data_IF_182580640626
#
_entry.id   IF_182580640626
#
_cell.length_a   1.000
_cell.length_b   1.000
_cell.length_c   1.000
_cell.angle_alpha   90.00
_cell.angle_beta   90.00
_cell.angle_gamma   90.00
#
_symmetry.space_group_name_H-M   'P 1'
#
loop_
_entity.id
_entity.type
_entity.pdbx_description
1 polymer ?
#
# COMPACT_ATOMS: atom_id res chain seq x y z
N UNK A 1 26.67 -0.03 2.63
CA UNK A 1 25.38 -0.33 3.29
C UNK A 1 24.08 -0.79 2.80
N UNK A 2 24.11 -0.50 1.31
CA UNK A 2 23.34 -0.29 0.76
C UNK A 2 22.58 -1.68 0.21
N UNK A 3 23.48 -2.83 -0.05
CA UNK A 3 23.25 -4.14 -0.75
C UNK A 3 22.54 -5.26 0.66
N UNK A 4 22.37 -4.57 1.43
CA UNK A 4 22.01 -5.26 2.68
C UNK A 4 20.46 -5.19 3.05
N UNK A 5 19.75 -3.87 2.61
CA UNK A 5 18.44 -3.42 2.93
C UNK A 5 17.52 -3.73 1.66
N UNK A 6 18.50 -3.91 0.42
CA UNK A 6 17.58 -4.64 -0.49
C UNK A 6 17.54 -5.76 -0.62
N UNK A 7 18.13 -6.74 0.32
CA UNK A 7 17.66 -8.29 0.34
C UNK A 7 17.17 -8.55 1.28
N UNK A 8 16.74 -7.54 2.69
CA UNK A 8 15.91 -7.76 3.42
C UNK A 8 14.54 -7.26 2.96
N UNK A 9 14.21 -6.56 1.87
CA UNK A 9 13.07 -6.43 1.56
C UNK A 9 12.42 -7.16 0.15
N UNK A 10 13.55 -7.94 -0.55
CA UNK A 10 13.37 -8.47 -2.14
C UNK A 10 13.35 -9.65 -1.16
N UNK A 11 12.22 -10.23 -0.07
CA UNK A 11 12.32 -11.37 -0.38
C UNK A 11 11.18 -11.99 -1.06
N UNK A 12 11.05 -13.41 -1.46
CA UNK A 12 10.27 -14.26 -1.59
C UNK A 12 8.76 -14.14 -1.51
N UNK A 13 8.82 -13.93 -0.21
CA UNK A 13 7.42 -13.61 0.22
C UNK A 13 6.85 -12.28 0.16
N UNK A 14 7.29 -11.29 0.28
CA UNK A 14 7.08 -9.73 -0.02
C UNK A 14 6.91 -9.74 -1.75
N UNK A 15 7.61 -10.79 -2.32
CA UNK A 15 7.20 -11.04 -3.83
C UNK A 15 5.93 -11.38 -4.25
N UNK A 16 5.84 -12.42 -3.56
CA UNK A 16 4.30 -13.09 -3.42
C UNK A 16 3.42 -12.46 -3.01
N UNK A 17 3.18 -11.50 -2.08
CA UNK A 17 2.22 -10.72 -1.39
C UNK A 17 2.34 -9.62 -2.15
N UNK A 18 2.83 -8.99 -3.38
CA UNK A 18 2.81 -8.23 -3.99
C UNK A 18 2.59 -8.47 -4.99
N UNK A 19 2.43 -9.97 -5.86
CA UNK A 19 1.61 -10.21 -7.10
C UNK A 19 -0.03 -10.45 -6.01
N UNK A 20 -0.08 -10.27 -5.23
CA UNK A 20 -1.70 -10.68 -4.40
C UNK A 20 -1.75 -8.96 -4.35
N UNK A 21 -1.54 -8.50 -3.95
CA UNK A 21 -1.60 -6.89 -3.88
C UNK A 21 -1.68 -6.24 -4.96
N UNK A 22 -1.32 -6.67 -6.34
CA UNK A 22 -1.41 -6.44 -7.62
C UNK A 22 -2.53 -6.89 -7.82
N UNK A 23 -3.24 -8.30 -7.59
CA UNK A 23 -4.59 -8.51 -8.37
C UNK A 23 -5.72 -7.43 -7.60
N UNK A 24 -5.47 -7.29 -6.68
CA UNK A 24 -6.60 -6.71 -6.10
C UNK A 24 -6.84 -5.26 -6.67
N UNK A 25 -5.27 -4.15 -7.06
CA UNK A 25 -5.23 -3.08 -7.85
C UNK A 25 -5.74 -3.38 -9.11
N UNK A 26 -5.36 -4.00 -9.74
CA UNK A 26 -5.94 -4.52 -10.80
C UNK A 26 -7.66 -4.66 -11.29
N UNK A 27 -8.32 -5.27 -9.95
CA UNK A 27 -9.65 -5.59 -9.79
C UNK A 27 -10.02 -4.13 -9.77
N UNK A 28 -9.57 -3.34 -8.68
CA UNK A 28 -9.89 -1.48 -8.51
C UNK A 28 -9.69 -1.03 -10.29
N UNK A 29 -9.20 -1.71 -10.91
CA UNK A 29 -8.74 -0.60 -11.71
C UNK A 29 -7.76 0.30 -11.61
N UNK A 30 -6.79 0.27 -10.54
CA UNK A 30 -5.76 1.25 -10.15
C UNK A 30 -4.57 0.91 -10.00
N UNK A 31 -3.73 1.58 -9.92
CA UNK A 31 -2.04 1.30 -9.92
C UNK A 31 -1.94 0.89 -8.35
N UNK A 32 -0.70 -0.22 -8.46
CA UNK A 32 -0.37 -0.41 -6.98
C UNK A 32 -0.35 0.93 -6.61
N UNK A 33 0.96 1.51 -6.68
CA UNK A 33 1.26 2.98 -5.98
C UNK A 33 -0.49 3.61 -5.30
N UNK A 34 -1.29 3.80 -6.50
CA UNK A 34 -2.45 4.54 -5.93
C UNK A 34 -2.95 4.35 -4.57
N UNK A 35 -3.31 2.56 -5.14
CA UNK A 35 -4.03 1.89 -3.66
C UNK A 35 -2.73 1.90 -2.75
N UNK A 36 -1.38 1.82 -2.76
CA UNK A 36 -0.86 1.64 -1.47
C UNK A 36 -1.07 2.66 -0.71
N UNK A 37 -1.02 4.20 -1.49
CA UNK A 37 -1.36 5.55 -0.86
C UNK A 37 -2.60 6.12 -0.56
N UNK A 38 -3.31 5.39 -1.40
CA UNK A 38 -5.18 5.54 -0.55
C UNK A 38 -4.87 4.28 0.67
N UNK A 39 -4.44 3.47 0.75
CA UNK A 39 -4.60 2.45 1.90
C UNK A 39 -4.14 3.32 3.09
N UNK A 40 -2.84 3.85 2.96
CA UNK A 40 -1.82 4.63 4.15
C UNK A 40 -2.33 5.67 4.69
N UNK A 41 -3.32 6.24 3.79
CA UNK A 41 -4.24 7.55 3.87
C UNK A 41 -5.17 7.35 4.70
N UNK A 42 -6.11 6.10 4.43
CA UNK A 42 -7.18 5.48 5.22
C UNK A 42 -6.82 4.76 6.81
N UNK A 43 -5.81 4.87 6.63
CA UNK A 43 -5.25 4.15 8.19
C UNK A 43 -5.69 5.16 9.37
N UNK A 44 -6.46 4.68 10.58
CA UNK A 44 -6.44 5.85 11.81
C UNK A 44 -4.92 6.33 12.16
N UNK A 45 -5.10 7.36 12.49
CA UNK A 45 -3.79 8.16 13.07
C UNK A 45 -3.24 8.56 11.98
N UNK A 46 -3.32 8.15 10.47
CA UNK A 46 -2.69 8.88 9.55
C UNK A 46 -3.05 10.32 8.75
N UNK A 47 -2.59 11.49 9.27
CA UNK A 47 -3.05 12.65 8.66
C UNK A 47 -2.38 13.01 7.36
N UNK A 48 -1.07 12.33 7.08
CA UNK A 48 -0.68 12.92 5.32
C UNK A 48 0.08 11.84 4.79
N UNK A 49 -0.09 11.02 3.56
CA UNK A 49 0.96 10.43 3.19
C UNK A 49 2.21 11.09 2.24
N UNK A 50 3.52 10.73 2.25
CA UNK A 50 4.61 11.38 2.00
C UNK A 50 5.05 10.14 0.56
N UNK A 51 4.68 11.25 -0.74
CA UNK A 51 5.14 10.26 -1.80
C UNK A 51 6.37 11.02 -3.05
N UNK A 52 6.85 9.94 -3.11
CA UNK A 52 8.36 10.23 -3.66
C UNK A 52 7.87 10.14 -5.30
N UNK A 53 8.42 11.05 -6.30
CA UNK A 53 7.97 11.38 -7.83
C UNK A 53 9.80 11.25 -8.86
N UNK A 54 10.14 11.00 -9.06
CA UNK A 54 11.24 11.10 -10.03
C UNK A 54 11.08 11.91 -11.52
N UNK A 55 9.60 12.16 -11.47
CA UNK A 55 9.06 12.49 -13.00
C UNK A 55 7.65 12.74 -12.77
N UNK A 56 7.00 13.70 -13.47
CA UNK A 56 5.96 14.64 -13.16
C UNK A 56 4.70 13.54 -13.50
N UNK A 57 4.43 12.67 -14.37
CA UNK A 57 3.36 11.51 -14.51
C UNK A 57 3.81 10.67 -13.77
N UNK A 58 4.47 10.18 -12.48
CA UNK A 58 4.20 9.60 -11.44
C UNK A 58 3.68 10.13 -10.06
N UNK A 59 4.37 11.55 -10.23
CA UNK A 59 2.99 12.57 -9.49
C UNK A 59 1.47 12.15 -9.60
N UNK A 60 1.63 12.88 -11.01
CA UNK A 60 0.25 13.05 -11.70
C UNK A 60 -0.56 11.16 -11.27
N UNK A 61 0.40 10.50 -11.77
CA UNK A 61 -0.53 8.96 -11.20
C UNK A 61 -0.79 8.92 -9.35
N UNK A 62 -0.10 9.03 -9.06
CA UNK A 62 -0.17 9.26 -6.84
C UNK A 62 -0.93 9.96 -6.85
N UNK A 63 -1.31 11.04 -7.21
CA UNK A 63 -2.49 11.82 -6.80
C UNK A 63 -3.70 10.46 -7.22
N UNK A 64 -3.92 10.23 -8.19
CA UNK A 64 -5.18 9.39 -8.69
C UNK A 64 -5.47 8.49 -7.48
N UNK A 65 -5.00 7.92 -6.54
CA UNK A 65 -5.29 7.75 -5.15
C UNK A 65 -6.25 8.42 -4.34
N UNK A 66 -6.15 10.12 -4.55
CA UNK A 66 -7.11 10.53 -3.58
C UNK A 66 -8.91 10.11 -3.87
N UNK A 67 -8.75 9.25 -5.45
CA UNK A 67 -9.91 9.12 -5.72
C UNK A 67 -10.41 7.81 -5.57
N UNK A 68 -9.34 6.99 -4.72
CA UNK A 68 -10.26 5.77 -4.14
C UNK A 68 -10.53 5.67 -3.00
N UNK A 69 -11.83 5.35 -2.63
CA UNK A 69 -12.61 5.19 -1.34
C UNK A 69 -11.95 3.64 -0.94
N UNK A 70 -11.45 3.87 0.49
CA UNK A 70 -10.60 2.22 0.81
C UNK A 70 -12.51 1.70 1.57
N UNK A 71 -13.00 0.92 0.85
CA UNK A 71 -13.84 0.17 1.30
C UNK A 71 -13.43 -0.58 2.66
N UNK A 72 -14.14 -1.22 3.62
CA UNK A 72 -13.97 -2.29 4.76
C UNK A 72 -13.41 -3.38 3.61
N UNK A 73 -14.20 -3.89 3.18
CA UNK A 73 -14.11 -5.22 1.86
C UNK A 73 -12.76 -4.87 1.31
N UNK A 74 -12.36 -3.81 0.62
CA UNK A 74 -10.67 -3.15 0.19
C UNK A 74 -9.59 -3.63 1.48
N UNK A 75 -9.95 -3.00 2.61
CA UNK A 75 -9.06 -2.96 3.48
C UNK A 75 -8.85 -4.54 4.27
N UNK A 76 -10.09 -4.98 4.26
CA UNK A 76 -9.93 -6.74 4.73
C UNK A 76 -9.27 -7.74 3.30
N UNK A 77 -9.18 -7.42 2.69
CA UNK A 77 -8.42 -7.97 1.52
C UNK A 77 -6.96 -7.72 1.51
N UNK A 78 -6.45 -6.16 1.59
CA UNK A 78 -5.28 -5.86 2.01
C UNK A 78 -4.67 -6.54 2.87
N UNK A 79 -5.10 -6.88 4.63
CA UNK A 79 -4.79 -6.67 5.66
C UNK A 79 -4.46 -8.43 6.05
N UNK A 80 -5.42 -9.40 4.77
CA UNK A 80 -5.05 -10.57 4.35
C UNK A 80 -3.51 -11.06 3.46
N UNK A 81 -3.10 -9.75 2.77
CA UNK A 81 -1.67 -9.72 2.35
C UNK A 81 -1.03 -9.78 3.17
N UNK A 82 -1.28 -8.17 3.62
CA UNK A 82 -0.13 -7.62 4.84
C UNK A 82 -1.19 -7.71 6.24
N UNK A 83 -0.83 -8.58 6.78
CA UNK A 83 -1.36 -9.01 8.45
C UNK A 83 -0.69 -8.17 8.87
N UNK A 84 -1.70 -6.92 10.08
CA UNK A 84 -0.98 -6.30 10.95
C UNK A 84 -0.93 -7.11 11.96
N UNK A 85 0.78 -6.75 11.99
CA UNK A 85 1.14 -7.59 13.25
C UNK A 85 0.59 -7.37 14.74
N UNK A 86 0.30 -8.47 15.06
CA UNK A 86 -0.09 -8.12 16.79
C UNK A 86 0.38 -7.24 17.35
N UNK A 87 -0.18 -5.89 17.59
CA UNK A 87 0.77 -5.14 18.26
C UNK A 87 -0.12 -3.93 18.14
N UNK A 88 -1.20 -3.83 19.23
CA UNK A 88 -1.86 -2.58 19.67
C UNK A 88 -2.99 -2.23 18.58
N UNK A 89 -4.36 -3.20 18.89
CA UNK A 89 -5.59 -2.18 18.83
C UNK A 89 -5.42 -1.32 19.93
N UNK A 90 -5.47 -0.04 19.91
CA UNK A 90 -5.47 1.06 20.76
C UNK A 90 -7.07 0.86 20.72
N UNK A 91 -7.38 -0.29 21.51
CA UNK A 91 -8.64 -0.46 21.91
C UNK A 91 -9.08 0.99 22.47
N UNK A 92 -10.37 1.61 21.69
CA UNK A 92 -10.98 2.76 22.35
C UNK A 92 -11.43 2.91 23.86
#
# INVERSE_FOLDING_TARGET
>A
RSANLRNSYLTDDNKARTKRFKAIADDLGVTRAQLAIAWCAAQKGVTSVITGATKLEQLKSNLGALKIDITPEISQRIDEVFPPELGKKEEQ
#
